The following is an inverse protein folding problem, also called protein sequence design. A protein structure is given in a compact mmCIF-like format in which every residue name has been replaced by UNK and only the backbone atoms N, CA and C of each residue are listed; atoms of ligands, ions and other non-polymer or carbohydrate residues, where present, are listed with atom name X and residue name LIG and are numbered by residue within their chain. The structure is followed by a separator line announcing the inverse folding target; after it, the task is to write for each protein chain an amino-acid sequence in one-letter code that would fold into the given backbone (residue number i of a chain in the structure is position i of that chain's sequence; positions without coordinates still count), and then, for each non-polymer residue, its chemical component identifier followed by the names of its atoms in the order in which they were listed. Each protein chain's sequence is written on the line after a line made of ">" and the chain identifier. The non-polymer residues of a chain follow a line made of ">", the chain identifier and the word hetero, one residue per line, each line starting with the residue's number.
data_IF_393624495489
#
_entry.id   IF_393624495489
#
_cell.length_a   1.000
_cell.length_b   1.000
_cell.length_c   1.000
_cell.angle_alpha   90.00
_cell.angle_beta   90.00
_cell.angle_gamma   90.00
#
_symmetry.space_group_name_H-M   'P 1'
#
loop_
_entity.id
_entity.type
_entity.pdbx_description
1 polymer ?
#
# COMPACT_ATOMS: atom_id res chain seq x y z
N UNK A 1 -29.66 -2.83 12.74
CA UNK A 1 -29.10 -1.65 12.82
C UNK A 1 -28.68 -1.63 11.49
N UNK A 2 -28.36 -2.07 10.65
CA UNK A 2 -28.54 -1.51 8.68
C UNK A 2 -29.66 -1.05 8.57
N UNK A 3 -30.53 -1.66 9.15
CA UNK A 3 -32.33 -0.84 8.21
C UNK A 3 -32.31 0.28 8.68
N UNK A 4 -31.48 0.28 9.66
CA UNK A 4 -31.85 1.69 10.29
C UNK A 4 -30.95 3.07 9.56
N UNK A 5 -29.69 2.72 9.73
CA UNK A 5 -29.26 3.54 8.95
C UNK A 5 -29.76 3.55 7.42
N UNK A 6 -29.82 2.85 6.45
CA UNK A 6 -30.83 2.84 5.44
C UNK A 6 -32.01 3.97 5.06
N UNK A 7 -32.99 3.62 6.48
CA UNK A 7 -33.88 4.61 6.58
C UNK A 7 -33.47 5.69 6.81
N UNK A 8 -32.49 6.33 7.28
CA UNK A 8 -32.25 7.84 7.58
C UNK A 8 -31.43 8.30 6.58
N UNK A 9 -30.82 6.84 5.36
CA UNK A 9 -30.30 7.33 4.13
C UNK A 9 -31.57 7.82 2.94
N UNK A 10 -32.20 7.15 2.90
CA UNK A 10 -32.92 7.01 2.14
C UNK A 10 -34.28 7.74 2.26
N UNK A 11 -34.90 8.61 3.71
CA UNK A 11 -35.64 9.06 4.05
C UNK A 11 -37.13 8.37 4.10
N UNK A 12 -36.61 7.32 3.96
CA UNK A 12 -38.07 6.39 4.48
C UNK A 12 -38.63 5.92 5.40
N UNK A 13 -39.98 6.23 5.62
CA UNK A 13 -40.31 6.39 6.81
C UNK A 13 -39.82 7.53 7.96
N UNK A 14 -38.77 7.91 7.97
CA UNK A 14 -38.05 8.79 8.72
C UNK A 14 -37.64 10.17 7.76
N UNK A 15 -37.34 11.18 8.51
CA UNK A 15 -36.59 12.34 7.26
C UNK A 15 -35.03 12.14 7.39
N UNK A 16 -34.82 12.32 6.08
CA UNK A 16 -33.57 11.75 5.54
C UNK A 16 -32.27 12.79 6.29
N UNK A 17 -31.55 12.07 7.05
CA UNK A 17 -30.35 12.52 7.67
C UNK A 17 -29.26 11.82 7.30
N UNK A 18 -28.23 12.09 6.39
CA UNK A 18 -26.93 11.64 6.27
C UNK A 18 -26.19 11.75 7.77
N UNK A 19 -25.70 12.53 8.44
CA UNK A 19 -25.22 12.12 9.81
C UNK A 19 -25.54 11.15 10.42
N UNK A 20 -26.53 11.03 10.96
CA UNK A 20 -27.19 10.11 11.84
C UNK A 20 -26.83 8.54 11.08
N UNK A 21 -27.32 8.15 9.49
CA UNK A 21 -26.92 7.36 8.80
C UNK A 21 -25.69 6.74 9.08
N UNK A 22 -24.36 7.84 8.42
CA UNK A 22 -23.05 7.84 8.92
C UNK A 22 -22.53 6.97 10.12
N UNK A 23 -23.38 7.51 11.42
CA UNK A 23 -22.88 7.09 12.80
C UNK A 23 -23.23 5.93 13.11
N UNK A 24 -25.01 5.49 12.75
CA UNK A 24 -24.93 4.00 12.61
C UNK A 24 -24.42 3.17 11.76
N UNK A 25 -23.82 3.53 10.30
CA UNK A 25 -22.71 2.72 9.95
C UNK A 25 -21.45 2.16 10.61
N UNK A 26 -21.23 3.49 10.72
CA UNK A 26 -19.70 3.28 11.96
C UNK A 26 -19.67 2.67 12.79
N UNK A 27 -20.81 2.72 13.85
CA UNK A 27 -21.34 1.81 14.66
C UNK A 27 -21.15 0.35 14.29
N UNK A 28 -22.00 0.12 13.37
CA UNK A 28 -22.27 -1.18 12.68
C UNK A 28 -21.02 -2.09 12.02
N UNK A 29 -19.86 -1.18 11.72
CA UNK A 29 -18.65 -1.40 10.93
C UNK A 29 -17.52 -1.77 12.66
N UNK A 30 -18.16 -1.25 13.62
CA UNK A 30 -17.14 -0.82 14.64
C UNK A 30 -17.45 -2.48 15.59
N UNK A 31 -18.92 -2.54 15.37
CA UNK A 31 -19.40 -3.63 16.29
C UNK A 31 -18.83 -5.51 15.58
N UNK A 32 -19.39 -5.26 13.86
CA UNK A 32 -18.74 -6.25 13.05
C UNK A 32 -16.94 -6.73 13.30
N UNK A 33 -16.35 -5.54 13.51
CA UNK A 33 -15.02 -5.94 13.86
C UNK A 33 -14.43 -6.63 15.56
N UNK A 34 -15.58 -6.54 16.11
CA UNK A 34 -15.64 -6.96 17.63
C UNK A 34 -16.17 -8.47 17.23
N UNK A 35 -16.94 -8.88 16.37
CA UNK A 35 -17.59 -10.42 16.35
C UNK A 35 -16.80 -10.86 15.44
N UNK A 36 -15.94 -10.53 14.33
CA UNK A 36 -14.70 -10.87 13.71
C UNK A 36 -13.37 -11.48 14.22
N UNK A 37 -13.69 -12.34 15.58
CA UNK A 37 -12.44 -12.45 16.23
C UNK A 37 -12.50 -13.87 16.15
N UNK A 38 -12.36 -14.66 14.49
CA UNK A 38 -11.63 -15.38 14.28
C UNK A 38 -10.42 -14.26 13.70
N UNK A 39 -9.21 -14.17 14.46
CA UNK A 39 -7.70 -13.77 14.01
C UNK A 39 -7.53 -15.06 13.05
N UNK A 40 -7.53 -14.81 12.03
CA UNK A 40 -6.84 -15.28 10.76
C UNK A 40 -5.83 -15.17 11.16
N UNK A 41 -5.32 -16.30 11.19
CA UNK A 41 -3.89 -17.31 12.13
C UNK A 41 -2.78 -17.78 10.17
N UNK A 42 -1.98 -16.99 10.45
CA UNK A 42 -1.01 -17.63 9.22
C UNK A 42 -0.81 -18.81 8.87
N UNK A 43 -1.02 -19.14 7.40
CA UNK A 43 -1.32 -20.81 7.59
C UNK A 43 0.01 -22.03 7.52
N UNK A 44 1.03 -20.29 7.39
CA UNK A 44 2.53 -20.68 7.92
C UNK A 44 2.92 -20.79 9.00
N UNK A 45 2.74 -20.15 9.86
CA UNK A 45 3.28 -19.98 11.45
C UNK A 45 2.51 -20.53 12.41
N UNK A 46 1.57 -20.29 12.33
CA UNK A 46 0.29 -20.54 12.92
C UNK A 46 -0.07 -19.24 13.80
N UNK A 47 0.61 -18.12 13.21
CA UNK A 47 0.77 -16.37 14.21
C UNK A 47 -0.30 -15.65 13.63
N UNK A 48 -1.05 -15.30 14.60
CA UNK A 48 -2.08 -14.12 14.17
C UNK A 48 -1.66 -13.00 13.13
N UNK A 49 -2.61 -12.86 11.75
CA UNK A 49 -2.44 -11.85 11.06
C UNK A 49 -2.28 -10.82 11.68
N UNK A 50 -1.55 -9.64 11.49
CA UNK A 50 -1.12 -8.34 12.17
C UNK A 50 -2.03 -7.28 11.35
N UNK A 51 -2.29 -7.90 9.70
CA UNK A 51 -3.25 -7.38 8.77
C UNK A 51 -3.52 -7.78 7.52
N UNK A 52 -4.94 -7.59 7.20
CA UNK A 52 -5.42 -8.30 6.18
C UNK A 52 -4.79 -9.62 5.66
N UNK A 53 -4.88 -10.72 5.76
CA UNK A 53 -3.63 -11.39 4.69
C UNK A 53 -2.62 -11.73 4.97
N UNK A 54 -1.77 -10.28 6.10
CA UNK A 54 -0.93 -10.04 6.18
C UNK A 54 0.19 -10.87 7.29
N UNK A 55 1.21 -11.73 7.20
CA UNK A 55 2.20 -11.79 8.06
C UNK A 55 3.28 -11.37 8.31
N UNK A 56 3.66 -10.81 9.19
CA UNK A 56 4.94 -10.01 9.51
C UNK A 56 5.97 -10.56 9.38
N UNK A 57 6.23 -11.73 10.31
CA UNK A 57 7.10 -12.71 10.34
C UNK A 57 7.43 -13.49 9.03
N UNK A 58 6.76 -13.86 8.26
CA UNK A 58 6.66 -14.86 7.46
C UNK A 58 7.30 -13.93 6.25
N UNK A 59 6.80 -12.81 6.03
CA UNK A 59 6.97 -11.97 4.87
C UNK A 59 8.21 -11.77 5.28
N UNK A 60 8.80 -10.94 6.64
CA UNK A 60 10.30 -10.13 6.86
C UNK A 60 10.77 -11.35 6.21
N UNK A 61 10.60 -12.34 6.74
CA UNK A 61 11.80 -13.70 6.46
C UNK A 61 12.17 -13.93 4.88
N UNK A 62 10.64 -13.84 4.15
CA UNK A 62 10.79 -14.25 2.47
C UNK A 62 11.93 -13.10 1.99
N UNK A 63 11.58 -11.92 2.36
CA UNK A 63 12.05 -10.75 1.95
C UNK A 63 13.59 -10.88 2.37
N UNK A 64 14.21 -10.88 3.62
CA UNK A 64 15.57 -11.64 3.98
C UNK A 64 16.32 -12.68 3.22
N UNK A 65 15.22 -13.83 2.42
CA UNK A 65 16.17 -14.72 1.15
C UNK A 65 15.68 -13.80 0.16
N UNK A 66 15.40 -12.49 -0.23
CA UNK A 66 15.28 -12.45 -1.53
C UNK A 66 16.27 -11.41 -1.93
N UNK A 67 16.81 -10.45 -0.55
CA UNK A 67 18.29 -9.06 -0.67
C UNK A 67 19.08 -9.64 -1.06
N UNK A 68 19.47 -11.44 -1.27
CA UNK A 68 20.91 -11.31 -1.97
C UNK A 68 20.36 -11.66 -3.84
N UNK A 69 19.12 -11.61 -4.02
CA UNK A 69 18.75 -11.63 -5.87
C UNK A 69 18.67 -10.75 -6.24
N UNK A 70 18.40 -9.54 -5.71
CA UNK A 70 18.41 -8.11 -6.60
C UNK A 70 18.99 -7.54 -5.48
N UNK A 71 20.29 -6.39 -6.45
CA UNK A 71 20.67 -5.05 -5.44
C UNK A 71 20.53 -4.14 -6.99
N UNK A 72 20.27 -2.49 -6.43
CA UNK A 72 20.42 -1.56 -7.15
C UNK A 72 22.23 -1.05 -7.42
N UNK A 73 23.24 -1.86 -7.09
CA UNK A 73 24.57 -1.68 -6.68
C UNK A 73 24.46 -0.46 -6.01
N UNK A 74 23.28 0.21 -5.24
CA UNK A 74 23.76 1.49 -4.20
C UNK A 74 23.46 0.85 -2.91
N UNK A 75 24.65 0.96 -2.09
CA UNK A 75 24.08 0.15 -0.96
C UNK A 75 23.20 0.93 0.28
N UNK A 76 23.12 2.07 0.58
CA UNK A 76 22.47 2.76 0.61
C UNK A 76 20.81 3.10 0.10
N UNK A 77 20.52 2.98 -1.13
CA UNK A 77 19.25 2.64 -1.43
C UNK A 77 19.01 0.83 -1.35
N UNK A 78 19.73 -0.15 -1.50
CA UNK A 78 19.55 -1.43 -0.75
C UNK A 78 19.44 -1.36 0.68
N UNK A 79 20.07 -0.54 1.60
CA UNK A 79 19.59 -0.65 2.75
C UNK A 79 18.35 -0.02 3.38
N UNK A 80 18.16 1.05 2.59
CA UNK A 80 17.12 1.89 2.95
C UNK A 80 15.64 0.94 2.41
N UNK A 81 15.87 0.19 1.51
CA UNK A 81 14.60 -0.79 1.11
C UNK A 81 14.46 -1.92 1.96
N UNK A 82 15.23 -2.49 2.37
CA UNK A 82 15.03 -3.31 3.29
C UNK A 82 14.93 -3.14 4.63
N UNK A 83 15.39 -1.83 5.30
CA UNK A 83 14.99 -1.39 6.22
C UNK A 83 13.76 -1.33 6.10
N UNK A 84 12.69 -0.32 5.17
CA UNK A 84 11.30 -0.27 4.49
C UNK A 84 10.52 -1.64 4.85
N UNK A 85 10.84 -2.54 4.11
CA UNK A 85 10.46 -3.83 3.98
C UNK A 85 10.28 -4.61 5.29
N UNK A 86 11.41 -4.59 6.30
CA UNK A 86 11.20 -5.13 7.24
C UNK A 86 10.35 -4.50 8.12
N UNK A 87 10.06 -3.21 8.08
CA UNK A 87 9.14 -2.64 9.33
C UNK A 87 7.73 -2.18 8.59
N UNK A 88 7.51 -3.04 7.37
CA UNK A 88 5.98 -2.74 6.77
C UNK A 88 5.17 -3.33 7.32
N UNK A 89 3.33 -2.56 7.57
CA UNK A 89 2.69 -3.48 8.58
C UNK A 89 1.25 -4.19 7.48
N UNK A 90 1.52 -3.81 6.21
CA UNK A 90 0.90 -4.40 5.44
C UNK A 90 1.52 -4.73 3.83
N UNK A 91 0.57 -5.31 2.88
CA UNK A 91 0.84 -5.31 1.91
C UNK A 91 0.89 -4.22 0.83
N UNK A 92 0.63 -3.07 1.06
CA UNK A 92 0.24 -1.75 0.63
C UNK A 92 1.49 -1.04 0.99
N UNK A 93 2.18 -1.20 1.84
CA UNK A 93 3.66 -0.54 2.06
C UNK A 93 4.75 -1.06 1.75
N UNK A 94 4.90 -2.34 1.14
CA UNK A 94 6.27 -2.78 0.21
C UNK A 94 6.71 -1.64 -0.37
N UNK A 95 8.59 -1.68 -0.61
CA UNK A 95 8.89 -1.16 -1.36
C UNK A 95 9.36 -2.20 -2.36
N UNK A 96 9.41 -1.62 -3.59
CA UNK A 96 10.12 -2.68 -4.64
C UNK A 96 11.14 -2.26 -5.53
N UNK A 97 12.20 -2.66 -5.88
CA UNK A 97 13.26 -2.16 -6.36
C UNK A 97 12.95 -2.48 -8.03
N UNK A 98 12.93 -1.87 -9.10
CA UNK A 98 12.70 -1.76 -10.68
C UNK A 98 14.11 -1.44 -10.96
N UNK A 99 14.31 -1.76 -11.63
CA UNK A 99 15.76 -1.06 -12.85
C UNK A 99 15.87 -0.22 -13.64
N UNK A 100 16.25 0.91 -13.94
CA UNK A 100 15.68 1.80 -14.86
C UNK A 100 15.64 1.09 -16.43
N UNK A 101 16.34 0.66 -16.65
CA UNK A 101 16.52 -0.61 -17.91
C UNK A 101 15.16 -1.40 -18.10
N UNK A 102 14.71 -1.53 -17.39
CA UNK A 102 13.22 -2.63 -17.34
C UNK A 102 11.80 -1.72 -17.73
N UNK A 103 12.09 -0.10 -17.35
CA UNK A 103 10.80 0.32 -17.99
C UNK A 103 11.18 0.73 -19.34
N UNK A 104 10.19 1.09 -20.45
CA UNK A 104 9.79 1.26 -21.51
C UNK A 104 8.94 2.66 -21.35
N UNK A 105 8.50 3.31 -22.90
CA UNK A 105 7.71 4.40 -22.47
C UNK A 105 7.51 5.19 -21.59
N UNK A 106 8.39 5.85 -21.15
CA UNK A 106 8.64 7.07 -20.26
C UNK A 106 7.92 8.10 -20.75
N UNK A 107 6.92 8.63 -20.32
CA UNK A 107 6.31 9.95 -20.90
C UNK A 107 6.04 10.80 -19.79
N UNK A 108 5.82 11.90 -19.88
CA UNK A 108 6.00 13.18 -18.29
C UNK A 108 4.42 13.04 -18.67
N UNK A 109 3.87 12.98 -17.55
CA UNK A 109 2.47 13.23 -16.80
C UNK A 109 2.34 14.74 -16.31
N UNK A 110 3.02 14.95 -15.47
CA UNK A 110 2.50 16.49 -14.70
C UNK A 110 3.71 16.84 -13.72
N UNK A 111 3.73 17.96 -13.35
CA UNK A 111 4.68 18.10 -12.44
C UNK A 111 3.96 19.22 -11.37
N UNK A 112 4.33 18.86 -9.85
CA UNK A 112 4.23 19.88 -8.61
C UNK A 112 5.21 20.58 -8.07
N UNK A 113 5.28 21.19 -6.95
CA UNK A 113 6.27 21.82 -6.05
C UNK A 113 7.17 20.85 -5.74
N UNK A 114 7.26 19.68 -5.50
CA UNK A 114 7.92 18.37 -5.00
C UNK A 114 8.77 17.31 -5.97
N UNK A 115 8.72 17.57 -7.23
CA UNK A 115 8.80 16.73 -8.46
C UNK A 115 8.46 16.88 -9.63
N UNK A 116 8.58 16.18 -10.57
CA UNK A 116 7.24 15.83 -11.53
C UNK A 116 7.30 13.82 -11.73
N UNK A 117 5.85 14.06 -12.44
CA UNK A 117 5.09 12.51 -12.42
C UNK A 117 5.75 12.06 -13.89
N UNK A 118 6.39 10.79 -13.90
CA UNK A 118 5.86 10.25 -15.24
C UNK A 118 4.89 8.89 -15.26
N UNK A 119 4.67 8.36 -16.65
CA UNK A 119 4.00 7.35 -17.14
C UNK A 119 4.93 6.26 -17.38
N UNK A 120 5.51 4.99 -16.80
CA UNK A 120 6.20 4.25 -17.86
C UNK A 120 5.52 2.76 -17.82
N UNK A 121 5.87 2.00 -18.49
CA UNK A 121 5.39 0.28 -18.74
C UNK A 121 6.45 -0.25 -18.05
N UNK A 122 6.40 -1.53 -17.35
CA UNK A 122 6.93 -2.12 -16.83
C UNK A 122 6.64 -3.55 -16.93
N UNK A 123 7.25 -4.34 -18.07
CA UNK A 123 6.57 -5.53 -18.32
C UNK A 123 5.00 -5.25 -19.11
N UNK A 124 3.87 -5.85 -18.91
CA UNK A 124 2.64 -5.40 -18.92
C UNK A 124 1.86 -4.25 -18.02
N UNK A 125 2.31 -4.08 -17.25
CA UNK A 125 1.88 -2.87 -15.99
C UNK A 125 2.38 -1.36 -16.12
N UNK A 126 1.84 -0.54 -16.17
CA UNK A 126 1.70 1.02 -15.91
C UNK A 126 2.21 1.11 -14.27
N UNK A 127 3.28 1.60 -14.73
CA UNK A 127 3.84 2.57 -13.30
C UNK A 127 3.83 3.96 -13.52
N UNK A 128 3.76 4.57 -11.85
CA UNK A 128 3.55 5.75 -11.86
C UNK A 128 5.09 6.35 -11.39
N UNK A 129 5.84 6.77 -12.10
CA UNK A 129 7.70 7.37 -12.01
C UNK A 129 7.55 8.84 -11.07
N UNK A 130 7.98 8.82 -9.36
CA UNK A 130 8.12 10.12 -9.28
C UNK A 130 9.66 10.31 -9.05
N UNK A 131 9.59 11.99 -10.11
CA UNK A 131 10.95 12.72 -10.15
C UNK A 131 11.35 13.60 -9.08
N UNK A 132 11.92 13.49 -7.58
CA UNK A 132 11.51 14.60 -7.34
C UNK A 132 12.97 15.79 -7.47
N UNK A 133 12.59 17.03 -6.74
CA UNK A 133 13.21 18.11 -7.44
C UNK A 133 14.40 18.46 -6.51
N UNK A 134 14.21 17.69 -4.89
CA UNK A 134 15.40 17.92 -4.09
C UNK A 134 16.02 16.92 -4.64
N UNK A 135 17.35 16.67 -4.75
CA UNK A 135 18.63 16.64 -4.13
C UNK A 135 19.50 16.36 -5.59
N UNK A 136 20.62 16.98 -5.70
CA UNK A 136 22.00 16.99 -5.79
C UNK A 136 22.53 15.86 -5.52
N UNK A 137 22.06 14.61 -4.82
CA UNK A 137 22.61 13.81 -3.91
C UNK A 137 22.67 12.59 -4.78
N UNK A 138 22.01 12.35 -5.58
CA UNK A 138 21.47 10.58 -6.11
C UNK A 138 21.07 10.74 -7.88
N UNK A 139 22.16 10.89 -8.68
CA UNK A 139 22.15 10.88 -9.84
C UNK A 139 21.31 9.70 -10.80
N UNK A 140 20.55 9.14 -9.56
CA UNK A 140 19.72 8.01 -10.61
C UNK A 140 18.51 8.03 -9.58
N UNK A 141 17.15 8.17 -10.70
CA UNK A 141 15.60 8.11 -10.79
C UNK A 141 15.63 6.99 -9.89
N UNK A 142 15.48 6.87 -8.54
CA UNK A 142 14.88 5.16 -8.70
C UNK A 142 14.31 4.92 -7.16
N UNK A 143 13.47 4.92 -7.47
CA UNK A 143 12.05 4.63 -5.70
C UNK A 143 10.69 4.84 -6.23
N UNK A 144 10.64 3.64 -6.62
CA UNK A 144 8.89 3.55 -7.41
C UNK A 144 8.33 2.83 -5.89
N UNK A 145 7.62 3.92 -5.81
CA UNK A 145 6.18 3.21 -4.82
C UNK A 145 5.37 2.00 -5.90
N UNK A 146 5.61 1.33 -5.72
CA UNK A 146 4.29 0.35 -6.72
C UNK A 146 3.25 0.54 -6.05
N UNK A 147 2.21 1.08 -5.88
CA UNK A 147 0.64 1.04 -5.99
C UNK A 147 0.12 0.18 -6.79
N UNK A 148 -0.15 -0.59 -6.34
CA UNK A 148 -0.74 -1.46 -7.41
C UNK A 148 -2.60 -0.81 -6.80
N UNK A 149 -2.78 -0.52 -8.11
CA UNK A 149 -4.11 -0.31 -7.85
C UNK A 149 -5.22 -1.59 -8.30
#
# INVERSE_FOLDING_TARGET
>A
MLNLANWYYDGEGTKKNLEKAFYWYQKVAENNVNSKNEVESCNECMQPYTDYQWCQQCNTRRFQQDFSKWTSKNEFIDKFIQEAQQNTKNSYEILEWIPYNKLSSIYYYDKGGFGEIHKAICGNIIIIVKRNHFQNLFNSLELLKIQII
#
